data_IF_033636961949
#
_entry.id   IF_033636961949
#
_cell.length_a   1.000
_cell.length_b   1.000
_cell.length_c   1.000
_cell.angle_alpha   90.00
_cell.angle_beta   90.00
_cell.angle_gamma   90.00
#
_symmetry.space_group_name_H-M   'P 1'
#
loop_
_entity.id
_entity.type
_entity.pdbx_description
1 polymer ?
#
# COMPACT_ATOMS: atom_id res chain seq x y z
N UNK A 1 -41.53 -18.15 -16.99
CA UNK A 1 -41.57 -16.81 -16.98
C UNK A 1 -41.00 -16.03 -18.42
N UNK A 2 -42.02 -15.25 -18.47
CA UNK A 2 -41.69 -14.35 -19.48
C UNK A 2 -40.83 -13.01 -18.83
N UNK A 3 -39.55 -12.84 -19.82
CA UNK A 3 -38.43 -11.94 -19.65
C UNK A 3 -39.17 -10.64 -19.75
N UNK A 4 -39.10 -9.85 -19.10
CA UNK A 4 -39.77 -8.35 -19.24
C UNK A 4 -38.79 -7.57 -20.26
N UNK A 5 -39.26 -7.37 -21.60
CA UNK A 5 -38.95 -6.42 -22.32
C UNK A 5 -38.52 -5.20 -21.97
N UNK A 6 -37.24 -4.75 -22.75
CA UNK A 6 -36.32 -3.78 -22.31
C UNK A 6 -36.57 -2.46 -22.95
N UNK A 7 -37.02 -2.14 -21.72
CA UNK A 7 -37.45 -0.14 -22.75
C UNK A 7 -36.43 0.31 -23.68
N UNK A 8 -37.23 0.11 -24.63
CA UNK A 8 -36.93 1.37 -26.14
C UNK A 8 -35.87 2.61 -25.93
N UNK A 9 -36.10 2.96 -24.94
CA UNK A 9 -35.99 4.73 -24.79
C UNK A 9 -34.89 4.51 -23.44
N UNK A 10 -33.48 5.45 -23.95
CA UNK A 10 -32.72 5.50 -22.72
C UNK A 10 -33.38 6.29 -21.62
N UNK A 11 -33.21 6.30 -20.37
CA UNK A 11 -33.66 7.39 -19.51
C UNK A 11 -32.49 8.49 -19.67
N UNK A 12 -31.72 8.76 -20.31
CA UNK A 12 -30.74 9.61 -20.86
C UNK A 12 -31.60 10.69 -21.63
N UNK A 13 -31.46 11.88 -21.24
CA UNK A 13 -31.83 13.02 -22.16
C UNK A 13 -31.19 12.75 -23.65
N UNK A 14 -31.91 13.51 -25.17
CA UNK A 14 -31.12 12.99 -26.25
C UNK A 14 -30.06 14.40 -25.95
N UNK A 15 -28.93 13.68 -26.67
CA UNK A 15 -27.83 14.19 -26.85
C UNK A 15 -28.31 15.68 -27.48
N UNK A 16 -28.05 16.97 -27.03
CA UNK A 16 -28.50 18.04 -27.70
C UNK A 16 -27.68 18.22 -29.17
N UNK A 17 -28.58 18.51 -30.68
CA UNK A 17 -27.56 18.38 -31.69
C UNK A 17 -26.94 19.97 -32.09
N UNK A 18 -27.00 20.77 -30.79
CA UNK A 18 -26.18 21.99 -31.51
C UNK A 18 -25.26 21.87 -30.52
N UNK A 19 -24.19 21.55 -31.31
CA UNK A 19 -22.46 21.59 -30.17
C UNK A 19 -22.16 23.39 -30.82
N UNK A 20 -22.12 23.94 -29.74
CA UNK A 20 -21.69 25.12 -30.33
C UNK A 20 -20.36 25.49 -29.84
N UNK A 21 -19.57 24.66 -31.05
CA UNK A 21 -18.03 24.56 -30.73
C UNK A 21 -17.51 25.30 -32.13
N UNK A 22 -17.31 26.95 -31.47
CA UNK A 22 -16.76 27.19 -32.79
C UNK A 22 -16.11 28.39 -32.38
N UNK A 23 -14.75 28.58 -32.16
CA UNK A 23 -13.97 29.46 -31.83
C UNK A 23 -14.01 30.54 -32.57
N UNK A 24 -14.81 31.82 -32.37
CA UNK A 24 -14.63 32.80 -32.87
C UNK A 24 -13.32 33.59 -33.40
N UNK A 25 -12.21 33.08 -33.07
CA UNK A 25 -11.16 33.71 -33.11
C UNK A 25 -9.92 32.52 -32.49
N UNK A 26 -8.93 31.98 -33.66
CA UNK A 26 -8.02 31.09 -33.66
C UNK A 26 -6.50 31.82 -33.22
N UNK A 27 -6.13 31.87 -32.21
CA UNK A 27 -4.91 32.44 -32.42
C UNK A 27 -3.68 31.52 -32.38
N UNK A 28 -3.18 31.74 -33.40
CA UNK A 28 -1.94 30.38 -34.00
C UNK A 28 -0.63 30.93 -33.72
N UNK A 29 -0.25 30.32 -32.47
CA UNK A 29 1.53 31.02 -32.31
C UNK A 29 2.11 29.58 -32.86
N UNK A 30 2.92 30.34 -33.64
CA UNK A 30 4.02 29.50 -34.63
C UNK A 30 5.03 28.45 -33.46
N UNK A 31 5.29 29.40 -32.39
CA UNK A 31 6.49 28.56 -31.42
C UNK A 31 5.86 27.45 -30.85
N UNK A 32 4.73 27.53 -30.12
CA UNK A 32 3.64 26.70 -29.61
C UNK A 32 3.70 25.68 -31.02
N UNK A 33 3.30 25.59 -32.27
CA UNK A 33 2.88 24.77 -33.07
C UNK A 33 4.45 23.87 -33.37
N UNK A 34 5.64 24.65 -33.26
CA UNK A 34 6.80 24.14 -33.96
C UNK A 34 7.26 23.00 -32.36
N UNK A 35 6.57 23.46 -31.28
CA UNK A 35 7.03 22.91 -30.02
C UNK A 35 6.31 21.57 -29.83
N UNK A 36 4.80 21.59 -30.56
CA UNK A 36 4.11 20.86 -30.75
C UNK A 36 4.43 19.75 -31.31
N UNK A 37 4.97 20.35 -32.66
CA UNK A 37 5.43 18.92 -34.17
C UNK A 37 6.80 18.64 -33.35
N UNK A 38 7.57 19.10 -32.71
CA UNK A 38 8.98 18.51 -32.71
C UNK A 38 9.14 17.82 -31.41
N UNK A 39 8.26 18.27 -29.91
CA UNK A 39 8.23 18.21 -28.88
C UNK A 39 7.37 16.58 -28.34
N UNK A 40 6.94 15.82 -29.74
CA UNK A 40 6.63 14.34 -28.79
C UNK A 40 6.71 13.78 -27.79
N UNK A 41 8.01 13.63 -27.69
CA UNK A 41 8.29 12.67 -26.41
C UNK A 41 8.15 13.40 -25.37
N UNK A 42 8.47 15.04 -25.07
CA UNK A 42 7.90 15.68 -24.25
C UNK A 42 6.52 15.80 -23.40
N UNK A 43 5.59 15.54 -24.84
CA UNK A 43 4.37 15.59 -24.78
C UNK A 43 3.45 14.03 -23.92
N UNK A 44 4.87 12.83 -24.64
CA UNK A 44 4.44 11.58 -23.82
C UNK A 44 4.71 11.55 -22.48
N UNK A 45 5.61 12.17 -22.33
CA UNK A 45 6.55 12.13 -20.82
C UNK A 45 5.24 13.05 -19.86
N UNK A 46 5.10 14.27 -19.86
CA UNK A 46 3.83 15.03 -19.56
C UNK A 46 2.74 14.10 -19.40
N UNK A 47 2.12 13.32 -20.47
CA UNK A 47 1.19 12.56 -20.31
C UNK A 47 1.35 11.51 -18.61
N UNK A 48 2.26 10.97 -19.23
CA UNK A 48 2.86 9.68 -18.16
C UNK A 48 2.73 10.41 -16.78
N UNK A 49 3.26 11.83 -16.83
CA UNK A 49 3.64 12.27 -15.49
C UNK A 49 1.82 12.70 -14.61
N UNK A 50 1.16 13.30 -15.84
CA UNK A 50 0.19 13.53 -15.59
C UNK A 50 -0.75 12.51 -14.97
N UNK A 51 -0.74 11.51 -15.66
CA UNK A 51 -1.51 10.14 -15.32
C UNK A 51 -0.70 9.64 -13.98
N UNK A 52 0.42 9.75 -13.76
CA UNK A 52 0.59 9.48 -12.09
C UNK A 52 0.43 11.04 -11.57
N UNK A 53 0.66 11.96 -11.61
CA UNK A 53 -0.21 12.96 -10.38
C UNK A 53 -1.72 12.21 -10.05
N UNK A 54 -2.23 12.81 -11.50
CA UNK A 54 -3.67 11.88 -11.12
C UNK A 54 -4.42 10.90 -10.27
N UNK A 55 -3.38 9.44 -10.66
CA UNK A 55 -3.28 7.97 -9.72
C UNK A 55 -2.72 9.11 -8.31
N UNK A 56 -2.18 9.55 -7.71
CA UNK A 56 -1.31 9.94 -6.87
C UNK A 56 -2.28 10.79 -5.83
N UNK A 57 -3.14 11.23 -6.88
CA UNK A 57 -3.94 12.41 -5.91
C UNK A 57 -5.13 11.64 -6.01
N UNK A 58 -5.68 10.61 -6.68
CA UNK A 58 -6.56 10.03 -6.55
C UNK A 58 -6.66 9.20 -5.06
N UNK A 59 -5.39 8.13 -4.88
CA UNK A 59 -5.09 7.52 -4.06
C UNK A 59 -4.93 8.28 -2.47
N UNK A 60 -4.45 9.53 -2.59
CA UNK A 60 -4.67 10.18 -0.82
C UNK A 60 -5.92 10.58 -1.42
N UNK A 61 -6.79 11.03 -2.18
CA UNK A 61 -8.39 11.20 -1.65
C UNK A 61 -9.20 10.11 -0.94
N UNK A 62 -9.07 8.79 -1.65
CA UNK A 62 -9.13 7.41 -1.24
C UNK A 62 -8.50 7.35 0.58
N UNK A 63 -7.39 7.67 0.39
CA UNK A 63 -6.57 7.14 1.51
C UNK A 63 -7.38 8.04 3.01
N UNK A 64 -7.76 9.43 2.75
CA UNK A 64 -8.42 9.99 3.54
C UNK A 64 -9.80 10.11 3.86
N UNK A 65 -10.48 9.56 2.53
CA UNK A 65 -11.66 8.98 3.03
C UNK A 65 -11.35 7.52 3.73
N UNK A 66 -11.09 6.69 3.17
CA UNK A 66 -11.34 5.39 4.40
C UNK A 66 -10.62 5.39 5.53
N UNK A 67 -9.90 6.42 6.29
CA UNK A 67 -9.40 6.93 7.18
C UNK A 67 -10.40 7.52 7.88
N UNK A 68 -11.15 8.26 7.15
CA UNK A 68 -12.16 8.97 7.75
C UNK A 68 -14.03 8.31 8.15
N UNK A 69 -14.11 7.35 7.07
CA UNK A 69 -14.99 6.35 7.53
C UNK A 69 -14.52 5.28 8.40
N UNK A 70 -13.26 4.76 8.53
CA UNK A 70 -12.73 4.18 10.21
C UNK A 70 -13.22 4.67 10.96
N UNK A 71 -12.77 6.34 11.22
CA UNK A 71 -13.70 7.56 12.30
C UNK A 71 -14.89 7.28 12.79
N UNK A 72 -15.57 7.44 11.78
CA UNK A 72 -16.95 7.35 11.76
C UNK A 72 -17.63 6.04 12.24
N UNK A 73 -16.93 5.36 11.73
CA UNK A 73 -17.68 4.05 12.22
C UNK A 73 -17.22 3.70 14.02
N UNK A 74 -15.82 3.83 14.05
CA UNK A 74 -15.45 3.98 15.20
C UNK A 74 -16.38 4.98 16.65
N UNK A 75 -16.64 5.96 15.90
CA UNK A 75 -17.53 7.04 16.51
C UNK A 75 -18.94 6.52 16.33
N UNK A 76 -19.58 5.90 15.63
CA UNK A 76 -21.10 4.77 15.88
C UNK A 76 -20.80 3.45 16.73
N UNK A 77 -19.84 3.42 16.69
CA UNK A 77 -19.41 1.76 17.46
C UNK A 77 -19.96 2.43 19.41
N UNK A 78 -18.82 2.87 19.84
CA UNK A 78 -19.09 4.28 20.71
C UNK A 78 -20.13 4.44 21.04
N UNK A 79 -21.29 5.17 20.10
CA UNK A 79 -22.46 5.63 20.37
C UNK A 79 -23.64 4.22 20.53
N UNK A 80 -23.19 3.79 19.92
CA UNK A 80 -24.16 2.27 19.57
C UNK A 80 -24.01 1.79 21.15
N UNK A 81 -22.69 1.30 22.08
CA UNK A 81 -22.31 0.66 23.02
C UNK A 81 -22.96 1.66 24.08
N UNK A 82 -22.90 2.81 23.86
CA UNK A 82 -22.88 3.31 24.95
C UNK A 82 -24.68 3.50 25.25
N UNK A 83 -25.40 3.76 24.20
CA UNK A 83 -26.95 3.56 23.81
C UNK A 83 -27.41 2.29 24.87
N UNK A 84 -26.63 1.19 24.38
CA UNK A 84 -26.60 -0.40 24.53
C UNK A 84 -26.30 -0.43 25.89
N UNK A 85 -25.27 -0.06 26.61
CA UNK A 85 -25.03 0.25 28.11
C UNK A 85 -26.77 1.19 28.91
N UNK A 86 -26.95 2.08 28.37
CA UNK A 86 -27.64 3.12 29.24
C UNK A 86 -29.25 2.29 28.93
N UNK A 87 -29.15 1.64 27.57
CA UNK A 87 -30.70 0.76 27.98
C UNK A 87 -30.69 0.11 28.81
N UNK A 88 -29.89 -1.47 29.37
CA UNK A 88 -29.55 -2.14 29.90
C UNK A 88 -29.37 -1.74 31.84
N UNK A 89 -29.02 -0.35 31.97
CA UNK A 89 -28.61 0.12 32.89
C UNK A 89 -30.31 0.58 33.64
N UNK A 90 -31.09 1.35 32.25
CA UNK A 90 -32.50 1.83 32.39
C UNK A 90 -33.26 0.65 32.63
N UNK A 91 -33.35 -0.32 31.97
CA UNK A 91 -33.79 -1.50 32.40
C UNK A 91 -33.61 -2.21 33.57
N UNK A 92 -32.28 -2.32 34.10
CA UNK A 92 -32.19 -2.98 35.44
C UNK A 92 -32.52 -1.99 36.61
N UNK A 93 -33.28 -0.76 36.59
CA UNK A 93 -33.76 0.13 37.30
C UNK A 93 -32.88 1.06 38.23
N UNK A 94 -31.29 0.78 37.83
CA UNK A 94 -30.44 1.64 38.48
C UNK A 94 -30.76 3.33 38.20
N UNK A 95 -30.95 3.49 37.06
CA UNK A 95 -31.47 5.30 36.50
C UNK A 95 -32.68 5.51 36.85
N UNK A 96 -33.31 5.66 37.95
CA UNK A 96 -34.90 6.60 38.26
C UNK A 96 -34.71 7.65 37.20
N UNK A 97 -35.58 7.99 36.50
CA UNK A 97 -35.95 9.11 35.33
C UNK A 97 -35.51 10.47 36.49
N UNK A 98 -34.64 10.95 37.23
CA UNK A 98 -34.88 12.28 37.72
C UNK A 98 -34.11 12.93 36.48
N UNK A 99 -35.49 13.95 35.81
CA UNK A 99 -35.22 15.07 34.66
C UNK A 99 -35.11 16.41 35.52
N UNK A 100 -34.06 16.51 36.54
CA UNK A 100 -34.05 17.77 36.82
C UNK A 100 -32.36 18.25 36.40
N UNK A 101 -32.22 19.70 36.39
CA UNK A 101 -31.31 20.43 35.62
C UNK A 101 -29.90 20.42 36.37
N UNK A 102 -28.98 20.65 35.09
CA UNK A 102 -27.70 21.98 35.57
C UNK A 102 -26.77 21.65 36.84
N UNK A 103 -25.66 20.78 36.48
CA UNK A 103 -24.93 22.02 37.51
C UNK A 103 -23.17 21.49 35.65
N UNK A 104 -22.68 21.91 35.29
CA UNK A 104 -21.89 23.27 35.26
C UNK A 104 -20.55 22.94 36.78
N UNK A 105 -19.83 21.74 36.54
CA UNK A 105 -18.69 22.12 37.31
C UNK A 105 -17.37 22.21 36.45
N UNK A 106 -17.21 23.40 35.74
CA UNK A 106 -15.63 24.03 35.45
C UNK A 106 -14.85 24.24 36.26
N UNK A 107 -14.46 23.02 36.89
CA UNK A 107 -12.90 22.64 37.34
C UNK A 107 -12.31 21.53 37.33
N UNK A 108 -11.01 21.69 37.51
CA UNK A 108 -9.95 20.04 37.51
C UNK A 108 -9.36 20.22 36.26
N UNK A 109 -8.98 21.35 35.13
CA UNK A 109 -7.74 21.10 34.81
C UNK A 109 -6.53 20.61 35.67
N UNK A 110 -6.46 19.60 36.10
CA UNK A 110 -5.53 19.29 37.09
C UNK A 110 -4.43 17.54 36.51
N UNK A 111 -4.63 17.53 35.63
CA UNK A 111 -4.06 16.35 35.02
C UNK A 111 -3.24 17.36 33.55
N UNK A 112 -2.12 17.78 33.92
CA UNK A 112 -1.31 18.38 32.89
C UNK A 112 -0.62 17.58 32.69
N UNK A 113 -0.58 16.75 31.09
CA UNK A 113 -0.05 15.72 30.92
C UNK A 113 1.72 15.88 30.90
N UNK A 114 2.08 15.51 31.83
CA UNK A 114 3.72 15.10 31.73
C UNK A 114 4.19 14.62 30.68
N UNK A 115 4.63 15.52 30.03
CA UNK A 115 5.00 15.09 28.36
C UNK A 115 5.82 13.79 28.70
N UNK A 116 6.04 12.56 27.41
CA UNK A 116 6.62 11.55 27.90
C UNK A 116 8.46 11.92 27.76
N UNK A 117 8.91 11.18 28.55
CA UNK A 117 10.51 12.10 29.16
C UNK A 117 11.17 11.82 28.03
N UNK A 118 12.02 12.92 27.41
CA UNK A 118 13.16 13.42 26.17
C UNK A 118 14.00 12.03 26.47
N UNK A 119 14.12 10.97 26.90
CA UNK A 119 14.89 9.79 27.70
C UNK A 119 14.02 9.18 27.61
N UNK A 120 13.68 7.79 26.91
CA UNK A 120 12.97 6.89 26.97
C UNK A 120 13.97 5.76 27.82
N UNK A 121 13.80 5.41 29.23
CA UNK A 121 14.78 4.13 29.57
C UNK A 121 14.54 3.38 28.43
N UNK A 122 15.50 2.94 27.82
CA UNK A 122 15.99 1.95 27.17
C UNK A 122 16.35 1.43 28.02
N UNK A 123 15.96 0.18 28.97
CA UNK A 123 16.63 -0.81 29.65
C UNK A 123 16.74 -1.97 28.09
N UNK A 124 17.72 -1.93 28.24
CA UNK A 124 18.33 -3.13 26.98
C UNK A 124 17.93 -4.70 27.17
N UNK A 125 16.53 -4.36 26.91
CA UNK A 125 16.16 -6.11 27.54
C UNK A 125 15.58 -6.78 25.88
N UNK A 126 16.84 -7.48 25.75
CA UNK A 126 16.65 -8.43 24.38
C UNK A 126 15.57 -9.22 25.34
N UNK A 127 14.38 -9.14 23.88
CA UNK A 127 12.86 -9.69 24.11
C UNK A 127 13.41 -11.12 23.05
N UNK A 128 13.09 -11.96 23.36
CA UNK A 128 13.40 -13.62 22.68
C UNK A 128 11.57 -14.09 22.75
N UNK A 129 11.24 -13.95 21.62
CA UNK A 129 9.83 -14.21 20.96
C UNK A 129 9.53 -15.37 20.68
N UNK A 130 9.31 -16.42 21.46
CA UNK A 130 9.52 -17.78 20.40
C UNK A 130 7.80 -18.13 19.89
N UNK A 131 8.04 -17.73 18.14
CA UNK A 131 7.00 -18.23 17.62
C UNK A 131 6.87 -19.09 17.07
N UNK A 132 5.92 -19.82 17.49
CA UNK A 132 4.97 -21.37 17.58
C UNK A 132 4.04 -21.36 15.90
N UNK A 133 4.90 -21.49 14.38
CA UNK A 133 3.83 -21.78 13.44
C UNK A 133 4.05 -23.53 13.81
N UNK A 134 2.75 -24.07 13.25
CA UNK A 134 2.25 -25.55 12.94
C UNK A 134 2.97 -26.31 12.64
N UNK A 135 4.39 -26.02 11.32
CA UNK A 135 5.06 -26.44 10.92
C UNK A 135 6.95 -26.03 10.76
N UNK A 136 6.99 -24.78 11.65
CA UNK A 136 7.93 -24.31 12.22
C UNK A 136 8.59 -23.43 12.71
N UNK A 137 9.63 -23.91 13.78
CA UNK A 137 10.11 -23.07 15.02
C UNK A 137 10.97 -22.23 14.55
N UNK A 138 11.00 -20.71 14.64
CA UNK A 138 11.87 -19.65 14.47
C UNK A 138 11.91 -19.36 15.55
N UNK A 139 12.98 -18.60 16.25
CA UNK A 139 13.20 -17.78 17.13
C UNK A 139 13.44 -16.20 16.45
N UNK A 140 12.77 -14.90 17.07
CA UNK A 140 13.45 -14.04 16.55
C UNK A 140 13.71 -12.58 17.47
N UNK A 141 14.83 -12.60 17.46
CA UNK A 141 15.68 -11.92 18.56
C UNK A 141 15.42 -10.64 18.06
N UNK A 142 14.58 -9.47 18.90
CA UNK A 142 14.99 -7.99 18.95
C UNK A 142 16.01 -7.78 19.59
N UNK A 143 17.27 -7.40 18.42
CA UNK A 143 18.23 -6.48 19.07
C UNK A 143 18.19 -4.82 19.72
N UNK A 144 18.37 -4.24 20.74
CA UNK A 144 18.20 -2.48 20.20
C UNK A 144 19.85 -2.30 19.97
N UNK A 145 19.33 -1.50 18.51
CA UNK A 145 20.30 -0.61 17.85
C UNK A 145 20.92 0.56 17.95
N UNK A 146 21.42 1.18 18.15
CA UNK A 146 21.89 2.91 18.05
C UNK A 146 21.89 3.30 16.51
N UNK A 147 21.43 4.25 15.85
CA UNK A 147 22.11 4.85 14.54
C UNK A 147 22.56 6.08 14.53
N UNK A 148 23.60 6.21 14.62
CA UNK A 148 24.53 7.25 14.46
C UNK A 148 24.69 7.52 12.72
N UNK A 149 25.55 8.53 12.47
CA UNK A 149 25.86 9.47 11.05
C UNK A 149 26.67 8.26 10.33
N UNK A 150 27.20 7.33 10.78
CA UNK A 150 28.42 6.34 10.48
C UNK A 150 27.33 5.09 9.99
N UNK A 151 26.51 5.12 10.12
CA UNK A 151 25.40 3.71 10.79
C UNK A 151 24.93 3.09 12.01
N UNK A 152 24.61 1.91 11.55
CA UNK A 152 24.17 0.68 13.06
C UNK A 152 24.91 0.67 13.57
N UNK A 153 25.25 1.26 15.24
CA UNK A 153 26.12 0.41 16.60
C UNK A 153 25.24 -0.02 17.23
N UNK A 154 25.83 -1.61 17.25
CA UNK A 154 25.51 -2.13 18.65
C UNK A 154 25.68 -1.99 19.58
N UNK A 155 24.78 -1.22 20.65
CA UNK A 155 26.15 -1.47 21.99
C UNK A 155 26.64 -2.19 22.48
N UNK A 156 27.84 -2.44 23.25
CA UNK A 156 28.70 -3.21 23.83
C UNK A 156 27.54 -4.02 25.02
N UNK A 157 27.44 -5.10 24.91
CA UNK A 157 26.94 -5.72 25.92
C UNK A 157 27.95 -6.42 26.84
N UNK A 158 27.82 -6.18 28.13
CA UNK A 158 28.90 -6.50 28.65
C UNK A 158 29.16 -8.27 29.10
N UNK A 159 28.11 -9.20 28.82
CA UNK A 159 28.53 -10.00 28.25
C UNK A 159 28.92 -11.00 27.53
N UNK A 160 29.62 -10.05 26.09
CA UNK A 160 29.56 -10.82 24.88
C UNK A 160 31.17 -10.33 25.24
N UNK A 161 31.75 -9.79 25.89
CA UNK A 161 33.16 -8.83 26.19
C UNK A 161 33.80 -10.34 27.02
N UNK A 162 33.56 -11.21 27.42
CA UNK A 162 34.03 -12.47 28.02
C UNK A 162 34.70 -13.73 26.78
N UNK A 163 33.73 -13.58 25.92
CA UNK A 163 33.61 -14.93 24.79
C UNK A 163 34.70 -13.77 23.28
N UNK A 164 35.04 -12.92 23.43
CA UNK A 164 36.22 -12.06 22.35
C UNK A 164 37.24 -12.12 22.65
N UNK A 165 38.00 -12.06 23.39
CA UNK A 165 39.42 -12.31 24.25
C UNK A 165 40.51 -13.20 23.64
N UNK A 166 40.10 -13.81 23.08
CA UNK A 166 40.65 -15.16 22.61
C UNK A 166 41.25 -15.59 21.10
N UNK A 167 41.07 -14.17 20.55
CA UNK A 167 41.19 -14.54 19.00
C UNK A 167 41.88 -13.05 18.25
N UNK A 168 42.89 -12.55 18.81
CA UNK A 168 43.23 -11.35 18.35
C UNK A 168 45.17 -11.74 18.40
N UNK A 169 45.41 -12.15 17.58
CA UNK A 169 46.94 -12.57 16.96
C UNK A 169 47.46 -12.78 16.00
N UNK A 170 48.21 -11.91 15.73
CA UNK A 170 48.81 -11.99 14.16
C UNK A 170 49.08 -10.85 13.46
N UNK A 171 49.79 -9.95 12.66
CA UNK A 171 50.33 -9.69 11.22
C UNK A 171 49.67 -8.74 10.86
N UNK A 172 50.15 -7.52 11.14
CA UNK A 172 50.39 -6.46 9.76
C UNK A 172 51.67 -6.32 9.04
N UNK A 173 51.41 -6.08 7.63
CA UNK A 173 52.28 -5.01 6.64
C UNK A 173 52.67 -6.13 5.82
N UNK A 174 52.87 -6.29 4.39
CA UNK A 174 52.90 -5.55 3.74
C UNK A 174 53.92 -6.08 2.62
N UNK A 175 53.38 -5.83 1.14
CA UNK A 175 54.02 -5.44 0.18
C UNK A 175 53.60 -6.07 -1.19
N UNK A 176 53.09 -5.25 -2.22
CA UNK A 176 53.04 -5.05 -3.70
C UNK A 176 52.82 -6.14 -4.30
N UNK A 177 51.67 -5.97 -5.60
CA UNK A 177 51.84 -6.57 -7.25
C UNK A 177 51.62 -8.51 -7.39
N UNK A 178 50.65 -8.52 -7.69
CA UNK A 178 50.84 -9.65 -8.96
C UNK A 178 49.59 -9.40 -9.41
N UNK A 179 49.45 -9.29 -10.70
CA UNK A 179 48.30 -9.09 -11.67
C UNK A 179 48.01 -10.67 -11.91
N UNK A 180 47.15 -11.66 -11.20
CA UNK A 180 46.96 -12.50 -11.85
C UNK A 180 45.43 -13.04 -12.01
N UNK A 181 44.83 -13.49 -12.96
CA UNK A 181 43.63 -13.31 -12.96
C UNK A 181 42.65 -14.46 -12.42
N UNK A 182 42.25 -14.21 -11.22
CA UNK A 182 40.74 -15.45 -10.66
C UNK A 182 39.55 -14.81 -11.05
N UNK A 183 39.40 -15.22 -12.09
CA UNK A 183 37.64 -15.59 -12.16
C UNK A 183 36.99 -16.12 -11.46
N UNK A 184 36.01 -15.27 -10.27
CA UNK A 184 35.03 -15.44 -9.21
C UNK A 184 34.12 -16.59 -10.32
N UNK A 185 33.79 -17.26 -9.59
CA UNK A 185 32.29 -18.32 -10.37
C UNK A 185 31.33 -17.00 -11.32
N UNK A 186 31.48 -17.06 -12.70
CA UNK A 186 30.39 -16.82 -13.45
C UNK A 186 29.32 -16.89 -13.21
N UNK A 187 28.03 -16.16 -12.78
CA UNK A 187 27.17 -16.24 -12.35
C UNK A 187 26.09 -16.38 -13.23
N UNK A 188 25.26 -17.58 -13.69
CA UNK A 188 24.71 -17.31 -14.93
C UNK A 188 23.90 -16.15 -15.30
N UNK A 189 24.23 -15.95 -16.75
CA UNK A 189 23.34 -14.33 -16.92
C UNK A 189 22.15 -14.94 -16.83
N UNK A 190 20.57 -13.93 -16.48
CA UNK A 190 19.62 -14.40 -16.52
C UNK A 190 18.97 -13.85 -18.17
N UNK A 191 18.12 -15.50 -18.47
CA UNK A 191 17.81 -15.40 -19.31
C UNK A 191 16.87 -14.29 -19.60
N UNK A 192 16.94 -13.42 -20.67
CA UNK A 192 15.82 -12.11 -20.74
C UNK A 192 14.26 -12.92 -20.97
N UNK A 193 13.49 -12.19 -19.89
CA UNK A 193 12.26 -12.43 -19.83
C UNK A 193 11.46 -12.17 -21.11
N UNK A 194 11.04 -13.50 -21.50
CA UNK A 194 9.99 -13.24 -22.60
C UNK A 194 8.81 -12.79 -22.53
N UNK A 195 8.96 -11.06 -22.88
CA UNK A 195 7.63 -10.10 -22.59
C UNK A 195 6.59 -11.24 -23.72
N UNK A 196 5.31 -11.47 -22.81
CA UNK A 196 4.32 -12.61 -23.49
C UNK A 196 2.93 -11.53 -22.78
N UNK A 197 2.06 -11.45 -24.25
CA UNK A 197 1.15 -10.73 -23.69
C UNK A 197 -0.06 -11.08 -23.35
N UNK A 198 0.03 -12.52 -22.82
CA UNK A 198 -0.37 -13.12 -21.27
C UNK A 198 0.33 -13.90 -20.89
N UNK A 199 0.21 -14.36 -19.53
CA UNK A 199 0.28 -15.04 -18.69
C UNK A 199 0.48 -16.69 -19.24
N UNK A 200 0.86 -17.51 -18.41
CA UNK A 200 0.94 -18.80 -18.58
C UNK A 200 -0.66 -19.13 -18.50
N UNK A 201 -1.31 -18.88 -17.61
CA UNK A 201 -2.54 -19.54 -17.33
C UNK A 201 -3.66 -18.69 -18.27
N UNK A 202 -3.55 -17.42 -18.71
CA UNK A 202 -4.13 -17.19 -19.86
C UNK A 202 -3.64 -17.79 -21.32
N UNK A 203 -3.07 -17.57 -21.64
CA UNK A 203 -2.59 -18.45 -22.74
C UNK A 203 -3.14 -20.12 -22.53
N UNK A 204 -3.19 -21.02 -21.67
CA UNK A 204 -3.92 -22.46 -21.34
C UNK A 204 -5.20 -22.60 -21.74
N UNK A 205 -5.68 -21.36 -21.31
CA UNK A 205 -7.54 -20.89 -21.14
C UNK A 205 -7.52 -20.49 -22.69
N UNK A 206 -7.17 -19.40 -23.13
CA UNK A 206 -6.95 -19.15 -24.46
C UNK A 206 -6.83 -20.62 -25.88
N UNK A 207 -6.30 -21.15 -25.26
CA UNK A 207 -5.67 -22.31 -26.18
C UNK A 207 -7.28 -23.66 -26.20
N UNK A 208 -7.71 -23.82 -25.02
CA UNK A 208 -8.19 -24.65 -24.32
C UNK A 208 -10.07 -23.63 -25.03
N UNK A 209 -10.40 -22.92 -25.26
CA UNK A 209 -11.24 -22.24 -25.68
C UNK A 209 -11.19 -21.85 -27.65
N UNK A 210 -10.43 -22.23 -27.96
CA UNK A 210 -10.04 -22.38 -29.21
C UNK A 210 -10.35 -23.78 -30.12
N UNK A 211 -10.05 -24.74 -29.04
CA UNK A 211 -9.74 -25.88 -29.64
C UNK A 211 -11.18 -26.27 -29.60
N UNK A 212 -12.15 -26.31 -28.63
CA UNK A 212 -13.05 -26.17 -28.22
C UNK A 212 -14.28 -25.71 -29.33
N UNK A 213 -13.58 -24.49 -29.75
CA UNK A 213 -14.64 -23.87 -30.89
C UNK A 213 -14.13 -24.38 -32.11
N UNK A 214 -12.58 -24.75 -32.17
CA UNK A 214 -12.35 -25.89 -33.49
C UNK A 214 -13.48 -27.29 -33.96
N UNK A 215 -13.21 -28.29 -32.43
CA UNK A 215 -14.36 -29.35 -32.71
C UNK A 215 -16.19 -29.25 -32.70
N UNK A 216 -16.29 -28.19 -31.84
CA UNK A 216 -18.03 -27.51 -32.10
C UNK A 216 -17.16 -27.51 -33.89
N UNK A 217 -16.85 -26.02 -34.40
CA UNK A 217 -17.13 -25.84 -35.65
C UNK A 217 -16.67 -27.27 -36.87
N UNK A 218 -15.91 -28.47 -36.38
CA UNK A 218 -15.60 -29.52 -37.06
C UNK A 218 -17.05 -30.35 -36.79
N UNK A 219 -17.47 -30.81 -35.98
CA UNK A 219 -18.57 -31.41 -35.65
C UNK A 219 -19.67 -30.80 -36.38
N UNK A 220 -20.19 -29.91 -36.50
CA UNK A 220 -21.11 -29.23 -37.04
C UNK A 220 -20.62 -29.59 -38.80
N UNK A 221 -19.64 -29.64 -39.08
CA UNK A 221 -19.40 -29.70 -40.38
C UNK A 221 -19.43 -31.19 -40.90
N UNK A 222 -19.62 -32.36 -40.43
CA UNK A 222 -19.69 -33.49 -40.18
C UNK A 222 -20.82 -33.92 -40.20
N UNK A 223 -21.91 -33.23 -39.59
CA UNK A 223 -23.34 -33.26 -39.42
C UNK A 223 -24.33 -33.21 -40.27
N UNK A 224 -23.12 -31.75 -41.49
CA UNK A 224 -24.31 -31.38 -42.52
C UNK A 224 -23.47 -32.46 -44.16
#
# INVERSE_FOLDING_TARGET
>A
MFAKPRPKKSPLPPPSRKRKYGVEQVSFDFDARNEYLTGFHKRKQQRIKQAQEEAAKKAREERIRTRKQLRDERMKEVEEHVEHVNKLLRESGAIENDASEQQSDEDANEGEWDGFPDRPDLDIVDHEEEYIDEDRYTTVTVESVSISRDGLERPANPQEKAEEEDKDGEANKADQEDKSAKKGPVRPKKKKQKFRYESKIERQLAGRKQKAKRSAKASERKSK
#
